data_IF_883428690954
#
_entry.id   IF_883428690954
#
_cell.length_a   1.000
_cell.length_b   1.000
_cell.length_c   1.000
_cell.angle_alpha   90.00
_cell.angle_beta   90.00
_cell.angle_gamma   90.00
#
_symmetry.space_group_name_H-M   'P 1'
#
loop_
_entity.id
_entity.type
_entity.pdbx_description
1 polymer ?
#
# COMPACT_ATOMS: atom_id res chain seq x y z
N UNK A 1 3.21 -17.39 0.82
CA UNK A 1 2.75 -16.80 -0.14
C UNK A 1 1.79 -15.83 0.27
N UNK A 2 1.15 -15.52 1.24
CA UNK A 2 -0.05 -14.57 1.76
C UNK A 2 0.41 -13.13 1.48
N UNK A 3 1.49 -12.99 2.14
CA UNK A 3 2.03 -11.29 2.36
C UNK A 3 1.74 -10.83 0.86
N UNK A 4 2.51 -11.46 -0.62
CA UNK A 4 2.06 -10.69 -2.32
C UNK A 4 0.51 -10.38 -2.38
N UNK A 5 -0.24 -11.84 -2.16
CA UNK A 5 -2.11 -11.50 -2.16
C UNK A 5 -2.70 -10.52 -1.44
N UNK A 6 -2.05 -10.42 -0.06
CA UNK A 6 -2.10 -9.13 1.26
C UNK A 6 -2.20 -8.05 0.15
N UNK A 7 -0.35 -7.38 -0.65
CA UNK A 7 -0.35 -6.38 -1.19
C UNK A 7 -1.38 -6.30 -2.28
N UNK A 8 -1.52 -7.35 -3.31
CA UNK A 8 -2.50 -7.12 -4.16
C UNK A 8 -3.92 -6.41 -3.70
N UNK A 9 -4.45 -7.32 -3.08
CA UNK A 9 -6.07 -6.91 -1.97
C UNK A 9 -5.95 -5.38 -1.51
N UNK A 10 -4.99 -4.78 -0.82
CA UNK A 10 -4.91 -3.57 -0.54
C UNK A 10 -4.68 -2.39 -1.95
N UNK A 11 -4.01 -3.11 -2.75
CA UNK A 11 -3.59 -2.32 -4.28
C UNK A 11 -5.16 -2.38 -4.91
N UNK A 12 -5.80 -3.40 -4.92
CA UNK A 12 -7.44 -3.27 -5.92
C UNK A 12 -7.94 -2.02 -5.08
N UNK A 13 -8.18 -2.22 -3.30
CA UNK A 13 -9.03 -1.47 -2.45
C UNK A 13 -8.76 -0.18 -2.78
N UNK A 14 -7.17 0.13 -2.44
CA UNK A 14 -6.90 1.72 -2.90
C UNK A 14 -7.07 1.95 -4.64
N UNK A 15 -7.19 1.29 -5.33
CA UNK A 15 -7.46 1.25 -6.91
C UNK A 15 -8.63 2.20 -6.78
N UNK A 16 -9.91 0.85 -6.39
CA UNK A 16 -11.04 1.23 -6.70
C UNK A 16 -11.54 2.09 -5.77
N UNK A 17 -11.37 2.97 -4.65
CA UNK A 17 -11.27 3.81 -4.29
C UNK A 17 -10.85 5.16 -4.66
N UNK A 18 -9.75 4.98 -4.85
CA UNK A 18 -9.04 6.06 -6.05
C UNK A 18 -10.11 6.69 -7.07
N UNK A 19 -10.66 5.20 -8.04
CA UNK A 19 -11.55 5.49 -9.09
C UNK A 19 -12.72 5.94 -8.79
N UNK A 20 -13.07 6.35 -7.32
CA UNK A 20 -14.71 6.67 -7.06
C UNK A 20 -14.26 8.24 -6.06
N UNK A 21 -13.05 8.39 -5.87
CA UNK A 21 -12.82 9.92 -5.53
C UNK A 21 -12.72 10.42 -6.62
N UNK A 22 -11.84 9.96 -7.43
CA UNK A 22 -11.02 10.84 -8.57
C UNK A 22 -12.41 10.99 -9.72
N UNK A 23 -12.84 12.24 -9.58
CA UNK A 23 -14.03 12.62 -10.78
C UNK A 23 -13.49 12.41 -11.87
N UNK A 24 -12.34 12.38 -12.87
CA UNK A 24 -12.57 12.49 -13.80
C UNK A 24 -12.16 10.90 -14.41
N UNK A 25 -12.71 9.45 -13.02
CA UNK A 25 -12.43 8.56 -14.24
C UNK A 25 -10.97 7.81 -14.34
N UNK A 26 -10.02 9.28 -14.35
CA UNK A 26 -8.79 8.84 -15.19
C UNK A 26 -7.82 7.96 -14.78
N UNK A 27 -7.78 6.13 -15.14
CA UNK A 27 -7.08 5.55 -14.43
C UNK A 27 -5.65 5.32 -14.12
N UNK A 28 -4.78 6.31 -15.01
CA UNK A 28 -3.51 7.45 -14.49
C UNK A 28 -3.65 7.45 -13.43
N UNK A 29 -4.41 8.22 -13.22
CA UNK A 29 -4.69 9.23 -11.69
C UNK A 29 -4.67 8.07 -10.13
N UNK A 30 -5.92 7.29 -10.54
CA UNK A 30 -6.37 6.43 -9.90
C UNK A 30 -4.92 5.20 -9.75
N UNK A 31 -4.61 4.63 -10.39
CA UNK A 31 -2.96 3.99 -10.42
C UNK A 31 -1.98 4.50 -9.61
N UNK A 32 -1.75 6.14 -9.96
CA UNK A 32 -0.24 6.91 -9.48
C UNK A 32 -0.77 6.67 -7.90
N UNK A 33 -2.44 6.98 -7.57
CA UNK A 33 -2.26 7.11 -5.95
C UNK A 33 -2.73 6.10 -5.43
N UNK A 34 -3.03 4.56 -6.30
CA UNK A 34 -3.05 3.16 -5.42
C UNK A 34 -1.54 2.79 -5.48
N UNK A 35 -0.20 3.23 -6.36
CA UNK A 35 1.07 2.92 -6.18
C UNK A 35 1.72 3.61 -5.24
N UNK A 36 1.44 5.10 -4.70
CA UNK A 36 1.82 5.86 -3.92
C UNK A 36 1.31 4.99 -2.85
N UNK A 37 0.09 4.90 -2.19
CA UNK A 37 -0.48 4.42 -1.13
C UNK A 37 0.46 2.83 -0.87
N UNK A 38 0.59 1.94 -1.59
CA UNK A 38 1.17 0.65 -1.81
C UNK A 38 2.48 0.99 -1.36
N UNK A 39 3.35 1.89 -1.66
CA UNK A 39 4.78 2.39 -1.26
C UNK A 39 4.61 2.32 -0.19
N UNK A 40 4.07 3.59 0.59
CA UNK A 40 3.79 4.34 2.15
C UNK A 40 3.62 3.26 2.97
N UNK A 41 2.71 2.16 2.62
CA UNK A 41 2.39 1.39 3.12
C UNK A 41 3.45 -0.18 3.14
N UNK A 42 4.47 -0.51 2.29
CA UNK A 42 5.76 -1.14 2.19
C UNK A 42 6.56 -0.41 3.05
N UNK A 43 6.61 0.98 3.11
CA UNK A 43 7.98 1.65 3.98
C UNK A 43 7.76 1.47 5.22
N UNK A 44 5.72 2.16 5.79
CA UNK A 44 5.83 1.95 7.05
C UNK A 44 6.27 0.11 7.76
N UNK A 45 5.75 -0.55 6.87
CA UNK A 45 5.82 -1.61 7.17
C UNK A 45 7.39 -2.29 7.03
N UNK A 46 7.99 -1.57 6.47
CA UNK A 46 9.69 -2.07 6.27
C UNK A 46 10.37 -1.44 7.78
N UNK A 47 10.12 0.08 8.06
CA UNK A 47 10.21 0.92 9.09
C UNK A 47 10.04 0.00 9.93
N UNK A 48 8.66 -0.13 10.67
CA UNK A 48 8.15 -1.18 11.53
C UNK A 48 9.15 -2.71 11.66
N UNK A 49 8.93 -2.93 10.77
CA UNK A 49 9.96 -4.41 10.64
C UNK A 49 11.65 -4.49 11.43
N UNK A 50 11.86 -2.60 10.88
CA UNK A 50 12.83 -2.62 11.66
C UNK A 50 13.46 -2.06 13.10
N UNK A 51 12.28 -1.51 13.38
CA UNK A 51 12.04 -1.14 14.68
C UNK A 51 11.65 -2.74 15.70
N UNK A 52 11.02 -3.75 15.39
CA UNK A 52 10.95 -5.22 15.98
C UNK A 52 12.10 -5.84 16.14
N UNK A 53 13.14 -5.78 14.81
CA UNK A 53 14.53 -5.99 15.56
C UNK A 53 15.26 -5.64 16.47
N UNK A 54 15.04 -3.99 16.71
CA UNK A 54 15.60 -3.53 17.81
C UNK A 54 14.69 -3.80 19.28
N UNK A 55 13.99 -4.52 19.45
CA UNK A 55 12.68 -4.63 20.14
C UNK A 55 12.93 -6.28 20.74
N UNK A 56 13.05 -6.96 19.89
CA UNK A 56 13.70 -8.46 20.43
C UNK A 56 15.30 -8.76 21.17
N UNK A 57 15.72 -7.71 20.99
CA UNK A 57 17.32 -7.77 21.72
C UNK A 57 17.62 -7.52 22.96
N UNK A 58 16.22 -6.90 23.79
CA UNK A 58 15.89 -6.47 24.89
C UNK A 58 15.46 -7.55 26.24
#
# INVERSE_FOLDING_TARGET
MDRIRNYLFVFAGNFVAAYMIFPERTIGKSVMFASLMLLLSMGMDFMKSKNQHSLEQQ
#
